data_IF_398847450723
#
_entry.id   IF_398847450723
#
_cell.length_a   1.000
_cell.length_b   1.000
_cell.length_c   1.000
_cell.angle_alpha   90.00
_cell.angle_beta   90.00
_cell.angle_gamma   90.00
#
_symmetry.space_group_name_H-M   'P 1'
#
loop_
_entity.id
_entity.type
_entity.pdbx_description
1 polymer ?
#
# COMPACT_ATOMS: atom_id res chain seq x y z
N UNK A 1 5.97 19.91 -15.34
CA UNK A 1 6.97 20.42 -14.22
C UNK A 1 7.91 21.43 -14.22
N UNK A 2 7.62 22.62 -13.72
CA UNK A 2 8.61 23.57 -14.02
C UNK A 2 10.13 23.20 -13.16
N UNK A 3 11.27 24.32 -14.09
CA UNK A 3 12.42 23.90 -13.43
C UNK A 3 12.94 24.48 -11.47
N UNK A 4 12.11 24.70 -11.29
CA UNK A 4 12.11 24.99 -10.01
C UNK A 4 11.23 24.35 -9.16
N UNK A 5 10.37 23.30 -9.45
CA UNK A 5 9.50 22.75 -8.64
C UNK A 5 10.53 20.83 -8.37
N UNK A 6 11.47 20.70 -9.55
CA UNK A 6 12.32 19.86 -9.39
C UNK A 6 13.81 20.21 -8.79
N UNK A 7 13.71 20.98 -8.07
CA UNK A 7 15.13 21.97 -7.56
C UNK A 7 14.58 21.73 -5.83
N UNK A 8 13.84 21.75 -5.67
CA UNK A 8 13.21 21.34 -4.07
C UNK A 8 13.65 20.11 -3.97
N UNK A 9 13.10 19.25 -4.79
CA UNK A 9 13.20 17.93 -4.58
C UNK A 9 15.04 17.86 -3.80
N UNK A 10 15.76 18.05 -4.32
CA UNK A 10 17.29 18.00 -4.36
C UNK A 10 17.97 18.48 -2.90
N UNK A 11 16.91 19.52 -1.64
CA UNK A 11 18.30 19.38 -0.81
C UNK A 11 19.00 18.84 -0.19
N UNK A 12 18.94 17.36 -0.32
CA UNK A 12 20.05 16.51 0.37
C UNK A 12 21.02 16.07 -0.71
N UNK A 13 21.71 17.27 -0.49
CA UNK A 13 23.57 16.74 -0.82
C UNK A 13 24.05 15.70 -0.69
N UNK A 14 23.45 14.55 -0.33
CA UNK A 14 23.85 13.15 0.11
C UNK A 14 22.72 12.10 -0.90
N UNK A 15 22.59 11.52 -1.52
CA UNK A 15 21.93 10.61 -2.05
C UNK A 15 21.87 9.46 -1.72
N UNK A 16 22.44 8.86 -0.39
CA UNK A 16 22.45 8.03 0.26
C UNK A 16 21.15 8.51 1.06
N UNK A 17 21.39 9.14 1.89
CA UNK A 17 20.09 10.31 2.35
C UNK A 17 19.15 10.13 2.00
N UNK A 18 18.95 10.66 0.84
CA UNK A 18 17.80 11.01 -0.06
C UNK A 18 16.93 9.71 -0.14
N UNK A 19 18.04 8.40 -0.80
CA UNK A 19 17.31 7.29 -1.04
C UNK A 19 16.26 6.75 0.67
N UNK A 20 17.20 6.58 1.51
CA UNK A 20 16.92 6.63 2.53
C UNK A 20 15.57 7.07 2.86
N UNK A 21 15.60 8.35 3.56
CA UNK A 21 14.29 9.11 3.77
C UNK A 21 13.31 8.74 2.58
N UNK A 22 12.98 8.63 1.66
CA UNK A 22 12.06 8.79 0.83
C UNK A 22 11.85 6.99 0.91
N UNK A 23 12.29 6.15 0.86
CA UNK A 23 12.03 4.76 1.30
C UNK A 23 11.54 4.68 2.59
N UNK A 24 11.61 5.18 3.56
CA UNK A 24 10.95 5.36 5.10
C UNK A 24 9.78 5.58 5.04
N UNK A 25 9.59 6.34 4.25
CA UNK A 25 7.54 7.10 3.97
C UNK A 25 7.35 6.17 3.27
N UNK A 26 7.83 5.17 2.42
CA UNK A 26 6.95 3.98 1.81
C UNK A 26 7.23 3.30 2.79
N UNK A 27 7.96 2.47 3.54
CA UNK A 27 7.90 1.93 4.34
C UNK A 27 6.84 2.43 5.78
N UNK A 28 6.39 3.28 5.95
CA UNK A 28 5.64 3.82 7.14
C UNK A 28 4.24 3.78 6.05
N UNK A 29 3.62 3.69 5.00
CA UNK A 29 2.55 3.54 3.90
C UNK A 29 2.17 2.55 4.06
N UNK A 30 3.49 1.18 3.76
CA UNK A 30 2.83 0.01 3.71
C UNK A 30 2.28 -0.69 5.33
N UNK A 31 2.85 -0.42 6.37
CA UNK A 31 2.52 -0.62 7.44
C UNK A 31 1.26 -0.02 7.91
N UNK A 32 0.67 1.02 7.33
CA UNK A 32 -0.36 1.96 7.68
C UNK A 32 -1.63 1.20 6.42
N UNK A 33 -1.04 0.51 5.59
CA UNK A 33 -1.89 -0.67 4.31
C UNK A 33 -2.41 -1.58 4.96
N UNK A 34 -1.58 -2.13 5.34
CA UNK A 34 -1.59 -3.72 6.33
C UNK A 34 -2.84 -3.52 7.34
N UNK A 35 -2.05 -1.94 8.06
CA UNK A 35 -3.36 -1.85 9.07
C UNK A 35 -4.88 -1.57 8.94
N UNK A 36 -5.08 -1.01 7.88
CA UNK A 36 -6.42 -0.79 7.08
C UNK A 36 -7.12 -1.83 6.79
N UNK A 37 -5.62 -2.81 5.84
CA UNK A 37 -6.88 -4.17 5.31
C UNK A 37 -6.58 -5.33 6.10
N UNK A 38 -6.00 -4.80 7.76
CA UNK A 38 -6.75 -6.02 9.04
C UNK A 38 -7.62 -5.63 10.29
N UNK A 39 -7.73 -4.54 9.47
CA UNK A 39 -8.57 -3.57 11.35
C UNK A 39 -7.24 -3.67 12.17
N UNK A 40 -6.43 -3.25 12.29
CA UNK A 40 -5.34 -3.03 12.93
C UNK A 40 -4.92 -1.45 13.36
N UNK A 41 -4.92 -1.13 14.37
CA UNK A 41 -3.82 -0.12 14.76
C UNK A 41 -2.13 -0.22 14.34
N UNK A 42 -1.71 -0.16 13.40
CA UNK A 42 -0.08 -0.38 12.93
C UNK A 42 0.49 -0.15 13.40
N UNK A 43 0.39 1.61 14.03
CA UNK A 43 1.66 2.17 15.10
C UNK A 43 1.72 1.03 16.37
N UNK A 44 0.90 0.69 17.31
CA UNK A 44 0.78 0.01 18.21
C UNK A 44 1.42 -1.54 17.89
N UNK A 45 0.97 -1.84 16.74
CA UNK A 45 1.29 -3.25 16.36
C UNK A 45 2.50 -3.92 16.56
N UNK A 46 2.71 -4.88 16.96
CA UNK A 46 4.01 -5.28 17.19
C UNK A 46 4.82 -6.00 15.91
N UNK A 47 3.47 -6.15 15.01
CA UNK A 47 4.66 -7.28 13.29
C UNK A 47 4.21 -5.67 12.24
N UNK A 48 3.67 -4.61 13.09
CA UNK A 48 4.01 -3.39 11.55
C UNK A 48 4.30 -1.89 11.92
N UNK A 49 4.30 -1.96 13.29
CA UNK A 49 4.75 -0.48 14.02
C UNK A 49 6.45 -0.57 13.98
N UNK A 50 6.85 -0.03 15.25
CA UNK A 50 8.71 0.22 14.83
C UNK A 50 9.28 -0.49 16.08
N UNK A 51 8.80 -2.05 16.00
CA UNK A 51 9.04 -2.68 17.06
C UNK A 51 10.48 -3.23 16.38
N UNK A 52 11.29 -3.91 17.21
CA UNK A 52 12.62 -4.64 16.56
C UNK A 52 11.88 -6.26 16.26
N UNK A 53 10.99 -6.62 16.74
CA UNK A 53 10.44 -7.77 15.82
C UNK A 53 9.50 -7.31 14.74
N UNK A 54 9.20 -6.09 14.03
CA UNK A 54 8.81 -5.55 13.24
C UNK A 54 8.84 -7.03 11.94
N UNK A 55 7.74 -7.41 11.11
CA UNK A 55 7.94 -7.63 9.77
C UNK A 55 8.59 -6.85 9.02
N UNK A 56 9.81 -7.64 8.01
CA UNK A 56 10.18 -6.76 6.96
C UNK A 56 9.17 -6.52 5.98
N UNK A 57 10.23 -5.35 5.28
CA UNK A 57 9.52 -4.47 4.20
C UNK A 57 8.68 -5.79 3.67
N UNK A 58 9.32 -6.62 3.19
CA UNK A 58 9.16 -7.93 1.74
C UNK A 58 8.27 -8.90 2.47
N UNK A 59 8.13 -9.31 3.67
CA UNK A 59 7.24 -9.77 4.45
C UNK A 59 6.02 -8.79 3.99
N UNK A 60 6.00 -7.51 4.49
CA UNK A 60 4.45 -6.48 4.15
C UNK A 60 4.00 -6.53 2.76
N UNK A 61 5.16 -6.83 1.96
CA UNK A 61 4.69 -6.82 0.64
C UNK A 61 4.10 -8.49 0.26
N UNK A 62 4.82 -9.26 0.42
CA UNK A 62 3.89 -10.64 0.10
C UNK A 62 2.23 -10.57 0.91
N UNK A 63 2.00 -9.97 2.17
CA UNK A 63 1.18 -10.33 2.89
C UNK A 63 0.13 -9.38 1.82
N UNK A 64 0.38 -8.43 1.68
CA UNK A 64 -0.76 -7.39 0.52
C UNK A 64 -0.89 -7.88 -0.47
N UNK A 65 0.38 -9.04 -1.37
CA UNK A 65 0.00 -9.77 -2.32
C UNK A 65 -1.25 -10.67 -2.05
N UNK A 66 -0.96 -10.97 -0.84
CA UNK A 66 -2.18 -12.81 -0.27
C UNK A 66 -3.26 -12.30 0.06
N UNK A 67 -3.65 -10.77 0.31
CA UNK A 67 -4.73 -10.33 0.86
C UNK A 67 -5.72 -9.69 0.04
N UNK A 68 -4.93 -8.82 -1.05
CA UNK A 68 -5.36 -8.06 -2.33
C UNK A 68 -5.05 -8.22 -3.36
N UNK A 69 -4.40 -8.77 -4.08
CA UNK A 69 -4.02 -9.37 -5.02
C UNK A 69 -2.92 -8.03 -6.41
N UNK A 70 -1.78 -7.61 -5.51
CA UNK A 70 -1.28 -6.78 -6.15
C UNK A 70 -0.62 -7.36 -7.57
N UNK A 71 -0.28 -6.48 -8.49
CA UNK A 71 0.23 -7.14 -9.79
C UNK A 71 1.13 -7.09 -9.56
N UNK A 72 1.58 -8.00 -10.56
CA UNK A 72 3.26 -8.87 -10.29
C UNK A 72 4.27 -7.31 -10.72
N UNK A 73 3.78 -6.45 -11.80
CA UNK A 73 4.37 -5.21 -11.98
C UNK A 73 4.78 -4.35 -11.13
N UNK A 74 3.51 -4.19 -9.89
CA UNK A 74 3.77 -3.18 -8.74
C UNK A 74 4.61 -4.14 -7.95
N UNK A 75 4.58 -5.63 -7.25
CA UNK A 75 5.69 -6.25 -6.58
C UNK A 75 7.16 -6.02 -7.03
N UNK A 76 7.08 -5.53 -8.20
CA UNK A 76 8.16 -5.93 -9.05
C UNK A 76 9.10 -3.86 -8.89
N UNK A 77 8.56 -3.31 -8.74
CA UNK A 77 8.42 -1.89 -8.10
C UNK A 77 8.61 -1.86 -6.94
N UNK A 78 7.89 -2.35 -5.90
CA UNK A 78 8.43 -2.05 -4.70
C UNK A 78 9.53 -2.92 -4.28
N UNK A 79 9.58 -4.16 -4.99
CA UNK A 79 11.31 -4.95 -4.57
C UNK A 79 12.35 -4.35 -5.62
N UNK A 80 11.84 -3.86 -6.03
CA UNK A 80 13.07 -2.61 -6.64
C UNK A 80 13.70 -1.94 -5.94
N UNK A 81 12.52 -1.06 -5.29
CA UNK A 81 12.50 -0.03 -4.50
C UNK A 81 13.44 -0.56 -3.33
N UNK A 82 13.55 -1.96 -2.23
CA UNK A 82 14.36 -2.01 -1.43
C UNK A 82 15.60 -2.92 -1.96
N UNK A 83 15.86 -2.71 -2.85
CA UNK A 83 17.20 -3.63 -3.47
C UNK A 83 17.92 -2.64 -3.55
N UNK A 84 17.50 -0.94 -4.04
CA UNK A 84 18.45 -0.30 -4.13
C UNK A 84 18.30 1.02 -2.52
N UNK A 85 17.19 0.68 -2.05
CA UNK A 85 17.73 1.16 -0.36
C UNK A 85 18.46 0.26 0.53
N UNK A 86 18.52 -1.09 0.48
CA UNK A 86 19.44 -1.98 1.39
C UNK A 86 20.76 -1.62 0.87
N UNK A 87 20.88 -1.93 -0.57
CA UNK A 87 22.14 -1.38 -1.11
C UNK A 87 22.78 -0.25 -0.17
N UNK A 88 21.81 1.27 -0.53
CA UNK A 88 22.72 2.36 -0.29
C UNK A 88 22.74 2.55 1.23
N UNK A 89 21.99 1.75 2.35
CA UNK A 89 22.11 1.67 3.67
C UNK A 89 23.42 0.87 4.02
N UNK A 90 23.43 -0.15 3.64
CA UNK A 90 24.74 -1.42 4.40
C UNK A 90 25.65 -1.58 3.94
N UNK A 91 25.73 -0.99 2.30
CA UNK A 91 26.58 -0.90 1.65
C UNK A 91 27.90 0.42 1.47
N UNK A 92 28.73 0.87 1.99
CA UNK A 92 29.54 1.67 2.51
C UNK A 92 30.27 2.40 0.94
N UNK A 93 30.52 1.54 -0.03
CA UNK A 93 31.50 1.41 -1.58
C UNK A 93 30.26 2.27 -2.65
N UNK A 94 28.50 1.75 -1.77
CA UNK A 94 27.79 2.64 -3.21
C UNK A 94 27.08 4.02 -2.67
N UNK A 95 27.83 4.70 -3.44
CA UNK A 95 27.58 6.44 -2.95
C UNK A 95 26.47 6.96 -4.41
N UNK A 96 26.36 6.14 -5.23
CA UNK A 96 25.81 6.45 -6.74
C UNK A 96 25.00 5.54 -7.32
N UNK A 97 24.10 6.06 -8.30
CA UNK A 97 23.31 5.13 -8.66
C UNK A 97 24.13 3.86 -9.81
N UNK A 98 25.24 3.84 -10.23
CA UNK A 98 25.99 4.06 -10.88
C UNK A 98 27.14 2.55 -10.13
N UNK A 99 27.59 2.93 -9.25
CA UNK A 99 28.25 1.86 -7.82
C UNK A 99 27.26 0.98 -7.80
N UNK A 100 25.77 1.08 -7.90
CA UNK A 100 24.54 0.23 -7.09
C UNK A 100 24.57 -1.13 -8.60
N UNK A 101 24.38 -0.05 -9.71
CA UNK A 101 24.24 -1.05 -10.92
C UNK A 101 25.29 -1.88 -11.19
N UNK A 102 26.68 -1.62 -10.82
CA UNK A 102 27.53 -2.23 -10.73
C UNK A 102 28.04 -3.32 -10.06
N UNK A 103 27.26 -3.46 -8.82
CA UNK A 103 27.47 -3.95 -7.39
C UNK A 103 27.13 -5.58 -7.60
N UNK A 104 26.28 -6.12 -8.88
CA UNK A 104 26.21 -7.14 -9.53
C UNK A 104 24.85 -7.53 -10.05
N UNK A 105 24.01 -8.75 -9.81
CA UNK A 105 23.35 -8.98 -10.87
C UNK A 105 22.21 -8.93 -10.63
N UNK A 106 21.98 -8.21 -8.87
CA UNK A 106 20.51 -7.43 -8.37
C UNK A 106 20.66 -6.17 -9.12
N UNK A 107 21.28 -5.48 -9.26
CA UNK A 107 21.80 -4.21 -9.57
C UNK A 107 21.82 -3.86 -11.09
N UNK A 108 22.28 -4.69 -12.26
CA UNK A 108 21.96 -4.53 -12.91
C UNK A 108 20.67 -5.08 -13.41
N UNK A 109 20.18 -5.88 -12.53
CA UNK A 109 18.51 -6.17 -12.88
C UNK A 109 18.03 -5.16 -12.49
N UNK A 110 17.78 -4.15 -11.50
CA UNK A 110 16.99 -3.06 -11.72
C UNK A 110 17.28 -2.08 -12.10
N UNK A 111 18.16 -1.73 -12.86
CA UNK A 111 18.78 -0.76 -13.73
C UNK A 111 18.08 -0.82 -15.01
N UNK A 112 17.92 -1.99 -15.61
CA UNK A 112 17.41 -2.59 -16.33
C UNK A 112 15.61 -2.60 -15.96
N UNK A 113 15.39 -2.54 -15.25
CA UNK A 113 13.76 -2.21 -15.26
C UNK A 113 13.52 -0.79 -14.70
N UNK A 114 14.34 -0.07 -14.07
CA UNK A 114 14.16 1.28 -14.35
C UNK A 114 14.40 2.11 -15.40
N UNK A 115 14.80 1.54 -16.75
CA UNK A 115 14.96 2.17 -17.84
C UNK A 115 13.94 1.65 -18.56
N UNK A 116 13.39 0.02 -18.48
CA UNK A 116 11.96 -0.14 -18.88
C UNK A 116 10.63 0.63 -18.13
N UNK A 117 10.55 1.18 -17.42
CA UNK A 117 9.28 1.79 -16.58
C UNK A 117 9.77 3.56 -17.08
N UNK A 118 10.65 4.15 -17.28
CA UNK A 118 10.86 5.03 -16.84
C UNK A 118 11.33 6.32 -18.10
N UNK A 119 12.40 5.26 -18.57
CA UNK A 119 13.24 5.83 -19.89
C UNK A 119 12.48 6.58 -20.88
N UNK A 120 11.17 6.48 -21.20
CA UNK A 120 9.97 7.16 -21.94
C UNK A 120 9.91 8.95 -21.08
N UNK A 121 9.95 8.76 -20.07
CA UNK A 121 9.71 10.29 -19.27
C UNK A 121 11.17 11.36 -19.52
N UNK A 122 12.33 10.75 -20.05
CA UNK A 122 13.07 11.41 -20.43
C UNK A 122 13.10 12.73 -21.41
N UNK A 123 13.06 13.90 -21.93
CA UNK A 123 13.05 14.64 -22.77
C UNK A 123 14.30 14.92 -23.05
N UNK A 124 15.13 15.06 -22.72
CA UNK A 124 16.89 15.39 -22.93
C UNK A 124 17.54 14.63 -23.25
N UNK A 125 18.12 14.34 -24.54
CA UNK A 125 19.82 13.65 -24.69
C UNK A 125 20.71 13.72 -23.92
N UNK A 126 21.15 14.83 -22.98
CA UNK A 126 22.23 14.86 -22.20
C UNK A 126 22.02 15.25 -21.06
N UNK A 127 20.87 14.58 -19.99
CA UNK A 127 20.56 14.83 -18.90
C UNK A 127 21.55 13.69 -18.21
N UNK A 128 22.53 14.22 -17.00
CA UNK A 128 23.74 13.00 -16.34
C UNK A 128 23.22 11.80 -15.82
N UNK A 129 23.59 10.68 -16.04
CA UNK A 129 23.09 9.48 -15.77
C UNK A 129 22.82 9.23 -14.05
N UNK A 130 23.12 10.21 -13.24
CA UNK A 130 23.25 10.11 -11.94
C UNK A 130 21.90 11.06 -11.74
N UNK A 131 21.85 12.01 -11.97
CA UNK A 131 20.10 12.99 -12.37
C UNK A 131 19.23 11.80 -12.80
N UNK A 132 19.83 11.44 -14.31
CA UNK A 132 18.27 10.36 -14.68
C UNK A 132 17.98 9.01 -13.54
N UNK A 133 18.60 9.00 -13.13
CA UNK A 133 18.50 7.63 -12.13
C UNK A 133 17.59 8.40 -10.36
N UNK A 134 18.65 9.10 -10.53
CA UNK A 134 17.60 10.04 -9.21
C UNK A 134 16.36 10.45 -9.47
N UNK A 135 15.95 10.82 -11.07
CA UNK A 135 14.46 11.29 -11.33
C UNK A 135 13.54 9.88 -11.48
N UNK A 136 14.17 9.09 -11.71
CA UNK A 136 13.61 7.18 -11.71
C UNK A 136 13.46 6.93 -10.50
N UNK A 137 14.30 6.65 -9.77
CA UNK A 137 13.87 6.42 -8.58
C UNK A 137 12.85 7.37 -7.64
N UNK A 138 12.86 8.58 -7.74
CA UNK A 138 11.68 9.51 -7.44
C UNK A 138 9.98 9.17 -8.03
N UNK A 139 10.30 8.91 -9.64
CA UNK A 139 9.29 8.52 -10.06
C UNK A 139 8.58 6.69 -9.45
N UNK A 140 9.39 5.40 -9.15
CA UNK A 140 8.90 4.60 -8.50
C UNK A 140 8.77 5.08 -6.99
N UNK A 141 9.41 5.78 -6.16
CA UNK A 141 8.42 5.80 -4.99
C UNK A 141 7.02 6.90 -4.90
N UNK A 142 6.45 7.27 -6.33
CA UNK A 142 5.66 8.37 -6.64
C UNK A 142 4.66 6.62 -7.34
N UNK A 143 5.31 6.13 -7.99
CA UNK A 143 4.13 4.48 -8.25
C UNK A 143 3.99 3.90 -7.21
N UNK A 144 4.61 3.20 -6.34
CA UNK A 144 5.08 2.39 -5.12
C UNK A 144 4.02 3.22 -4.13
N UNK A 145 3.84 4.39 -3.63
CA UNK A 145 3.26 5.06 -2.97
C UNK A 145 1.60 5.21 -3.89
N UNK A 146 1.85 5.54 -4.99
CA UNK A 146 0.26 5.79 -5.27
C UNK A 146 -0.41 3.91 -5.54
N UNK A 147 0.32 2.91 -5.49
CA UNK A 147 0.04 1.51 -5.36
C UNK A 147 -0.64 1.38 -4.29
N UNK A 148 -0.16 2.00 -2.77
CA UNK A 148 -0.54 1.39 -1.86
C UNK A 148 -1.38 2.32 -1.46
N UNK A 149 -1.33 3.52 -1.58
CA UNK A 149 -2.41 4.47 -1.49
C UNK A 149 -3.58 4.11 -2.02
N UNK A 150 -3.74 3.78 -3.25
CA UNK A 150 -4.87 2.82 -4.12
C UNK A 150 -5.43 1.76 -3.64
N UNK A 151 -4.82 0.73 -2.74
CA UNK A 151 -5.11 -0.58 -2.58
C UNK A 151 -5.69 0.02 -0.74
N UNK A 152 -4.87 0.91 -0.15
CA UNK A 152 -6.20 1.25 1.45
C UNK A 152 -7.45 1.96 0.57
N UNK A 153 -7.54 2.80 0.14
CA UNK A 153 -8.17 3.65 -0.17
C UNK A 153 -9.40 2.95 -0.93
N UNK A 154 -9.35 1.80 -1.61
CA UNK A 154 -10.51 0.56 -2.34
C UNK A 154 -10.56 0.17 -1.39
N UNK A 155 -10.08 -0.20 -0.30
CA UNK A 155 -9.92 -1.06 0.86
C UNK A 155 -11.36 -0.30 1.72
N UNK A 156 -10.99 0.83 2.12
CA UNK A 156 -12.12 1.35 2.86
C UNK A 156 -12.97 1.71 2.40
N UNK A 157 -12.90 2.33 0.78
CA UNK A 157 -14.35 2.50 0.17
C UNK A 157 -15.71 1.07 0.07
N UNK A 158 -15.19 0.03 0.42
CA UNK A 158 -15.08 -1.04 0.02
C UNK A 158 -16.02 -1.83 1.59
N UNK A 159 -15.55 -1.32 2.99
CA UNK A 159 -15.61 -1.14 3.96
C UNK A 159 -16.92 -0.29 4.25
N UNK A 160 -17.31 0.86 4.03
CA UNK A 160 -17.69 2.13 4.52
C UNK A 160 -19.19 1.27 3.55
N UNK A 161 -18.87 1.50 2.02
CA UNK A 161 -20.37 0.65 1.21
C UNK A 161 -20.97 -0.34 1.96
N UNK A 162 -20.07 -1.68 2.72
CA UNK A 162 -20.24 -2.78 2.61
C UNK A 162 -21.34 -2.63 4.70
N UNK A 163 -20.07 -1.31 5.40
CA UNK A 163 -20.77 -1.16 6.70
C UNK A 163 -22.26 -0.04 6.83
N UNK A 164 -22.50 0.59 5.23
CA UNK A 164 -23.86 1.64 4.77
C UNK A 164 -24.39 0.94 4.54
N UNK A 165 -24.27 -0.36 3.70
CA UNK A 165 -25.51 -1.15 3.47
C UNK A 165 -26.28 -2.45 4.70
N UNK A 166 -25.53 -2.86 5.81
CA UNK A 166 -25.33 -3.29 6.75
C UNK A 166 -26.30 -2.18 7.88
N UNK A 167 -26.05 -1.27 8.30
CA UNK A 167 -26.77 0.24 8.61
C UNK A 167 -28.07 0.33 8.20
N UNK A 168 -28.21 0.38 7.08
CA UNK A 168 -29.27 0.94 6.03
C UNK A 168 -30.44 -0.54 6.14
N UNK A 169 -30.01 -2.01 6.36
CA UNK A 169 -30.86 -2.97 6.26
C UNK A 169 -31.09 -2.99 8.09
N UNK A 170 -30.13 -2.51 9.34
CA UNK A 170 -30.52 -2.61 10.22
C UNK A 170 -31.96 -1.37 10.50
N UNK A 171 -31.49 -0.43 10.09
CA UNK A 171 -32.91 0.68 10.49
C UNK A 171 -34.14 0.12 9.89
N UNK A 172 -33.86 -0.50 8.22
CA UNK A 172 -34.74 -0.84 7.98
C UNK A 172 -35.79 -2.09 8.73
N UNK A 173 -35.03 -3.34 9.23
CA UNK A 173 -35.60 -4.04 10.13
C UNK A 173 -35.71 -3.63 11.90
N UNK A 174 -35.59 -2.32 12.21
CA UNK A 174 -36.09 -1.98 13.41
C UNK A 174 -37.28 -1.24 12.94
N UNK A 175 -37.19 -0.49 11.82
CA UNK A 175 -38.84 0.10 11.51
C UNK A 175 -39.94 -0.65 11.40
N UNK A 176 -39.56 -1.90 10.24
CA UNK A 176 -40.40 -2.75 9.98
C UNK A 176 -40.64 -3.92 11.60
N UNK A 177 -39.44 -3.87 12.41
CA UNK A 177 -40.67 -4.34 13.57
C UNK A 177 -41.38 -3.66 14.30
N UNK A 178 -40.75 -2.02 14.55
CA UNK A 178 -41.77 -1.39 15.29
C UNK A 178 -43.63 -0.86 14.55
N UNK A 179 -43.64 -1.21 13.40
CA UNK A 179 -45.07 -1.17 12.53
C UNK A 179 -45.18 -2.62 12.82
N UNK A 180 -44.60 -3.75 12.63
CA UNK A 180 -45.51 -5.44 12.98
C UNK A 180 -45.55 -4.92 14.48
N UNK A 181 -45.23 -4.62 15.46
CA UNK A 181 -45.28 -4.71 16.81
C UNK A 181 -46.49 -4.15 17.28
N UNK A 182 -47.35 -3.27 16.30
CA UNK A 182 -48.68 -2.43 16.18
C UNK A 182 -49.55 -3.03 15.61
N UNK A 183 -49.41 -4.51 15.04
CA UNK A 183 -50.29 -5.31 14.64
C UNK A 183 -51.09 -5.97 16.19
N UNK A 184 -52.41 -7.00 15.98
CA UNK A 184 -52.86 -7.76 16.96
C UNK A 184 -52.23 -8.71 17.05
N UNK A 185 -51.94 -9.36 16.41
CA UNK A 185 -50.51 -10.58 16.20
C UNK A 185 -49.01 -10.56 15.95
N UNK A 186 -48.72 -8.65 16.29
CA UNK A 186 -47.55 -8.67 15.52
C UNK A 186 -46.31 -9.36 16.63
N UNK A 187 -46.56 -9.82 17.62
CA UNK A 187 -45.46 -10.92 18.49
C UNK A 187 -45.36 -12.03 18.06
N UNK A 188 -46.49 -12.56 17.59
CA UNK A 188 -46.58 -13.63 17.03
C UNK A 188 -45.77 -13.70 15.45
N UNK A 189 -45.82 -12.43 14.82
CA UNK A 189 -45.30 -12.93 13.47
C UNK A 189 -44.05 -12.86 14.08
N UNK A 190 -42.97 -11.83 14.69
CA UNK A 190 -42.13 -12.04 14.95
C UNK A 190 -41.55 -13.03 15.33
N UNK A 191 -41.84 -13.64 16.50
CA UNK A 191 -41.50 -15.48 16.85
C UNK A 191 -41.32 -15.87 15.87
N UNK A 192 -42.84 -16.16 14.85
CA UNK A 192 -42.35 -17.28 13.30
C UNK A 192 -41.33 -17.10 12.95
N UNK A 193 -41.00 -15.85 12.41
CA UNK A 193 -39.95 -14.88 11.91
C UNK A 193 -38.73 -15.38 12.13
N UNK A 194 -38.49 -15.40 13.63
CA UNK A 194 -37.52 -15.86 14.19
C UNK A 194 -37.32 -17.05 13.71
N UNK A 195 -38.10 -18.21 14.09
CA UNK A 195 -37.80 -19.66 14.09
C UNK A 195 -37.29 -19.86 12.59
N UNK A 196 -37.89 -19.48 11.91
CA UNK A 196 -37.80 -19.53 10.08
C UNK A 196 -36.01 -18.97 10.27
N UNK A 197 -36.04 -17.58 10.43
CA UNK A 197 -34.31 -17.48 10.47
C UNK A 197 -33.11 -18.15 10.94
N UNK A 198 -33.48 -18.69 12.51
CA UNK A 198 -32.70 -19.85 12.72
C UNK A 198 -32.72 -20.85 12.23
N UNK A 199 -33.81 -21.17 11.62
CA UNK A 199 -33.74 -23.03 10.51
C UNK A 199 -32.99 -22.66 9.73
N UNK A 200 -32.99 -21.41 9.26
CA UNK A 200 -32.09 -21.03 7.51
C UNK A 200 -31.00 -21.19 7.81
N UNK A 201 -30.60 -20.74 8.98
CA UNK A 201 -28.93 -20.18 9.47
C UNK A 201 -28.19 -21.99 9.95
N UNK A 202 -28.97 -23.12 10.23
CA UNK A 202 -28.36 -23.79 10.51
C UNK A 202 -28.01 -25.01 9.00
N UNK A 203 -28.40 -24.76 8.08
CA UNK A 203 -28.80 -25.39 6.43
C UNK A 203 -27.63 -24.62 5.19
N UNK A 204 -26.88 -23.49 5.97
CA UNK A 204 -25.33 -23.14 5.62
C UNK A 204 -24.42 -23.89 6.65
#
# INVERSE_FOLDING_TARGET
MEKKEMSLLFETDNLRSYIIENTLIIEEIISETLGYLLDIDWMSSKSFGYSSSGLSFNQKVQMIQDIKGISKEDTKKLTALMSIRNKFAHVKSIKTFNDFFTSGDNGKSVKKELDRWYSHHVLEANTDEEHKYKFFFFELIKDTGICLFDISTKHVWKRAVKEGEEKASELVLKALKAEVLKLENGKEILDKLKKELQESLKTE
#
